data_IF_330785949064
#
_entry.id   IF_330785949064
#
_cell.length_a   1.000
_cell.length_b   1.000
_cell.length_c   1.000
_cell.angle_alpha   90.00
_cell.angle_beta   90.00
_cell.angle_gamma   90.00
#
_symmetry.space_group_name_H-M   'P 1'
#
loop_
_entity.id
_entity.type
_entity.pdbx_description
1 polymer ?
#
# COMPACT_ATOMS: atom_id res chain seq x y z
N UNK A 1 20.52 -13.27 19.97
CA UNK A 1 19.94 -12.66 20.80
C UNK A 1 18.46 -13.50 20.41
N UNK A 2 17.76 -14.41 21.24
CA UNK A 2 16.71 -14.77 20.58
C UNK A 2 15.53 -13.57 20.78
N UNK A 3 14.78 -13.25 19.85
CA UNK A 3 13.99 -12.09 19.81
C UNK A 3 13.11 -12.09 20.90
N UNK A 4 12.16 -11.44 21.92
CA UNK A 4 11.49 -11.85 22.98
C UNK A 4 10.00 -12.00 22.41
N UNK A 5 9.55 -12.84 22.69
CA UNK A 5 7.96 -12.71 22.35
C UNK A 5 6.95 -11.54 22.68
N UNK A 6 6.82 -10.86 21.70
CA UNK A 6 6.50 -9.54 21.73
C UNK A 6 4.84 -9.37 21.73
N UNK A 7 3.73 -8.94 22.35
CA UNK A 7 2.57 -8.57 22.41
C UNK A 7 2.06 -7.49 21.55
N UNK A 8 1.79 -7.29 20.10
CA UNK A 8 1.62 -6.02 19.61
C UNK A 8 0.56 -5.75 19.02
N UNK A 9 -0.35 -5.01 19.56
CA UNK A 9 -1.21 -4.30 18.48
C UNK A 9 -1.07 -3.28 17.47
N UNK A 10 -2.17 -3.72 16.19
CA UNK A 10 -1.38 -3.34 14.94
C UNK A 10 -2.60 -2.99 14.73
N UNK A 11 -2.87 -1.38 14.12
CA UNK A 11 -4.07 -0.57 13.59
C UNK A 11 -3.51 -0.98 12.00
N UNK A 12 -5.49 -1.57 11.12
CA UNK A 12 -5.31 -1.49 9.86
C UNK A 12 -6.43 -1.00 9.79
N UNK A 13 -6.76 -0.58 8.23
CA UNK A 13 -7.95 -0.40 7.40
C UNK A 13 -8.55 -1.48 6.65
N UNK A 14 -9.66 -1.42 5.98
CA UNK A 14 -10.37 -2.65 5.36
C UNK A 14 -10.27 -1.85 3.96
N UNK A 15 -9.98 -0.88 3.60
CA UNK A 15 -10.41 -0.13 2.28
C UNK A 15 -9.31 -0.15 0.85
N UNK A 16 -7.91 -0.47 1.62
CA UNK A 16 -6.89 -0.69 0.24
C UNK A 16 -5.96 -1.19 1.10
N UNK A 17 -4.65 -1.07 0.02
CA UNK A 17 -3.65 -1.68 0.57
C UNK A 17 -3.11 -2.22 1.73
N UNK A 18 -3.46 -0.84 2.28
CA UNK A 18 -2.67 -1.29 4.17
C UNK A 18 -3.56 -2.47 4.85
N UNK A 19 -4.46 -2.65 4.32
CA UNK A 19 -5.36 -4.33 4.78
C UNK A 19 -3.92 -5.38 4.39
N UNK A 20 -3.68 -5.55 3.12
CA UNK A 20 -3.00 -6.30 2.26
C UNK A 20 -1.48 -6.33 2.97
N UNK A 21 -0.64 -4.86 3.46
CA UNK A 21 0.31 -5.14 4.11
C UNK A 21 0.22 -5.18 5.52
N UNK A 22 -0.72 -5.29 6.42
CA UNK A 22 -1.12 -5.59 8.08
C UNK A 22 -1.27 -7.12 7.65
N UNK A 23 -2.19 -7.49 6.92
CA UNK A 23 -2.58 -8.83 7.07
C UNK A 23 -1.27 -9.92 6.84
N UNK A 24 -0.31 -9.46 6.04
CA UNK A 24 1.16 -10.35 5.51
C UNK A 24 2.06 -10.23 6.19
N UNK A 25 2.28 -8.79 7.24
CA UNK A 25 3.34 -8.47 8.52
C UNK A 25 2.51 -9.11 9.60
N UNK A 26 1.31 -9.16 9.98
CA UNK A 26 0.84 -10.29 11.14
C UNK A 26 0.61 -11.26 10.85
N UNK A 27 0.36 -12.04 9.92
CA UNK A 27 0.73 -12.87 9.70
C UNK A 27 1.85 -13.82 9.93
N UNK A 28 2.74 -13.06 9.52
CA UNK A 28 4.82 -13.27 9.32
C UNK A 28 5.23 -13.23 10.69
N UNK A 29 4.75 -12.41 11.30
CA UNK A 29 4.98 -11.87 13.06
C UNK A 29 4.83 -12.98 13.51
N UNK A 30 3.26 -13.38 13.60
CA UNK A 30 2.65 -14.48 14.60
C UNK A 30 3.42 -16.00 13.97
N UNK A 31 3.93 -16.55 12.93
CA UNK A 31 5.24 -17.16 12.28
C UNK A 31 6.11 -16.61 13.01
N UNK A 32 6.72 -15.64 13.34
CA UNK A 32 8.30 -15.21 14.13
C UNK A 32 8.20 -15.85 15.77
N UNK A 33 6.71 -16.02 16.15
CA UNK A 33 6.49 -16.32 17.53
C UNK A 33 5.93 -14.90 18.54
N UNK A 34 5.39 -13.93 17.69
CA UNK A 34 4.86 -12.81 18.49
C UNK A 34 3.38 -13.06 18.34
N UNK A 35 2.76 -12.34 19.25
CA UNK A 35 1.47 -12.16 19.82
C UNK A 35 0.87 -10.81 19.01
N UNK A 36 0.00 -11.15 17.71
CA UNK A 36 -0.54 -10.12 17.12
C UNK A 36 -2.23 -9.56 17.41
N UNK A 37 -2.51 -8.68 17.75
CA UNK A 37 -3.82 -8.09 17.95
C UNK A 37 -4.06 -7.53 16.72
N UNK A 38 -4.83 -7.61 15.57
CA UNK A 38 -4.77 -6.63 14.54
C UNK A 38 -6.17 -5.83 14.69
N UNK A 39 -6.18 -5.02 15.04
CA UNK A 39 -7.59 -3.84 15.50
C UNK A 39 -8.12 -3.22 14.16
N UNK A 40 -8.91 -3.26 13.82
CA UNK A 40 -9.60 -2.42 12.53
C UNK A 40 -9.76 -1.37 12.79
N UNK A 41 -10.01 -0.31 11.73
CA UNK A 41 -10.51 0.97 11.91
C UNK A 41 -11.33 1.10 10.55
N UNK A 42 -12.99 1.65 10.39
CA UNK A 42 -13.20 2.27 9.60
C UNK A 42 -14.37 1.04 8.94
N UNK A 43 -14.85 1.00 7.70
CA UNK A 43 -15.43 -0.03 7.48
C UNK A 43 -14.39 -2.02 7.90
N UNK A 44 -15.90 -1.98 8.54
CA UNK A 44 -15.52 -4.05 8.57
C UNK A 44 -14.88 -4.76 7.62
N UNK A 45 -13.79 -5.68 7.51
CA UNK A 45 -13.25 -6.59 6.71
C UNK A 45 -14.27 -7.26 6.31
N UNK A 46 -14.28 -7.33 5.25
CA UNK A 46 -14.90 -8.35 4.01
C UNK A 46 -14.58 -9.66 4.79
N UNK A 47 -15.70 -10.85 4.39
CA UNK A 47 -15.26 -12.50 4.37
C UNK A 47 -14.15 -12.53 3.86
N UNK A 48 -13.87 -12.56 2.83
CA UNK A 48 -12.19 -13.02 2.27
C UNK A 48 -11.18 -12.44 2.65
N UNK A 49 -11.32 -11.40 3.16
CA UNK A 49 -9.93 -10.35 3.87
C UNK A 49 -10.18 -10.83 5.26
N UNK A 50 -11.19 -11.68 6.11
CA UNK A 50 -10.94 -12.18 7.39
C UNK A 50 -10.13 -13.63 6.36
N UNK A 51 -10.96 -14.44 5.93
CA UNK A 51 -10.44 -15.94 5.48
C UNK A 51 -9.02 -16.19 5.24
N UNK A 52 -8.17 -14.94 4.59
CA UNK A 52 -6.47 -14.63 4.34
C UNK A 52 -6.00 -14.68 5.44
N UNK A 53 -6.65 -14.56 7.01
CA UNK A 53 -5.68 -14.97 8.05
C UNK A 53 -6.62 -15.82 8.76
N UNK A 54 -7.60 -16.74 8.40
CA UNK A 54 -8.17 -17.65 9.40
C UNK A 54 -6.66 -18.94 9.34
N UNK A 55 -5.54 -19.28 8.68
CA UNK A 55 -4.74 -19.89 8.89
C UNK A 55 -3.61 -19.69 9.75
N UNK A 56 -3.72 -18.71 10.30
CA UNK A 56 -2.66 -17.61 11.48
C UNK A 56 -3.49 -17.58 12.71
N UNK A 57 -2.53 -16.86 13.44
CA UNK A 57 -2.83 -17.13 14.80
C UNK A 57 -3.20 -15.65 15.32
N UNK A 58 -3.50 -14.71 14.19
CA UNK A 58 -3.30 -13.34 14.22
C UNK A 58 -4.99 -13.20 14.72
N UNK A 59 -5.00 -12.11 16.10
CA UNK A 59 -6.22 -12.19 16.41
C UNK A 59 -7.10 -10.42 15.86
N UNK A 60 -8.27 -10.80 15.42
CA UNK A 60 -8.61 -9.60 15.01
C UNK A 60 -9.70 -9.39 15.66
N UNK A 61 -9.47 -7.78 15.76
CA UNK A 61 -10.79 -6.72 16.38
C UNK A 61 -11.28 -6.00 15.49
N UNK A 62 -12.86 -6.08 14.58
CA UNK A 62 -12.93 -4.80 14.25
C UNK A 62 -13.85 -4.01 15.49
N UNK A 63 -13.35 -3.21 15.45
CA UNK A 63 -13.88 -2.15 16.43
C UNK A 63 -14.77 -0.54 16.12
N UNK A 64 -15.01 -0.57 14.79
CA UNK A 64 -16.02 0.01 14.17
C UNK A 64 -15.33 1.49 14.51
N UNK A 65 -14.48 1.57 14.98
CA UNK A 65 -13.61 3.23 15.41
C UNK A 65 -13.81 4.42 13.94
N UNK A 66 -14.06 5.11 13.84
CA UNK A 66 -13.69 6.08 12.83
C UNK A 66 -12.40 5.68 12.22
N UNK A 67 -12.09 5.89 10.76
CA UNK A 67 -10.65 6.38 10.25
C UNK A 67 -10.33 7.46 10.38
N UNK A 68 -9.10 7.53 10.15
CA UNK A 68 -8.82 9.21 9.81
C UNK A 68 -9.21 10.00 8.24
N UNK A 69 -8.85 8.80 7.14
CA UNK A 69 -9.32 9.75 5.89
C UNK A 69 -10.32 9.83 5.53
N UNK A 70 -11.71 8.98 6.26
CA UNK A 70 -13.31 9.20 6.29
C UNK A 70 -13.54 9.98 7.24
N UNK A 71 -13.37 10.57 7.99
CA UNK A 71 -13.38 11.34 9.26
C UNK A 71 -13.83 12.71 8.54
N UNK A 72 -14.93 13.29 8.92
CA UNK A 72 -14.85 14.50 8.29
C UNK A 72 -14.16 16.09 9.12
N UNK A 73 -14.03 15.58 10.09
CA UNK A 73 -13.33 16.59 11.58
C UNK A 73 -12.07 15.91 12.58
N UNK A 74 -12.08 16.60 13.20
CA UNK A 74 -10.79 15.93 13.90
C UNK A 74 -11.34 14.65 15.28
N UNK A 75 -12.72 15.17 15.59
CA UNK A 75 -13.34 14.43 16.87
C UNK A 75 -13.75 12.90 16.93
N UNK A 76 -13.80 12.44 15.98
CA UNK A 76 -14.10 11.31 15.68
C UNK A 76 -12.64 10.50 16.15
N UNK A 77 -11.86 10.87 15.32
CA UNK A 77 -10.55 10.76 15.06
C UNK A 77 -9.81 10.37 16.70
N UNK A 78 -10.14 11.51 17.26
CA UNK A 78 -9.43 11.58 18.93
C UNK A 78 -10.24 10.80 19.65
N UNK A 79 -11.61 10.38 19.72
CA UNK A 79 -12.10 9.40 20.25
C UNK A 79 -11.80 7.99 19.64
N UNK A 80 -11.33 7.51 18.56
CA UNK A 80 -10.92 6.38 18.07
C UNK A 80 -9.36 6.18 18.99
N UNK A 81 -8.30 7.89 18.57
CA UNK A 81 -6.90 7.01 18.91
C UNK A 81 -6.82 6.76 20.77
N UNK A 82 -8.02 7.47 21.57
CA UNK A 82 -8.23 7.38 23.11
C UNK A 82 -8.68 5.77 22.95
N UNK A 83 -9.75 5.33 22.38
CA UNK A 83 -9.78 3.88 22.31
C UNK A 83 -8.76 3.13 22.31
N UNK A 84 -8.16 3.38 20.87
CA UNK A 84 -7.06 2.63 20.92
C UNK A 84 -6.08 2.48 21.61
N UNK A 85 -5.63 3.45 22.43
CA UNK A 85 -4.46 3.83 23.41
C UNK A 85 -5.02 2.61 24.83
N UNK A 86 -6.27 2.87 25.41
CA UNK A 86 -6.82 2.02 26.14
C UNK A 86 -6.90 0.34 25.68
N UNK A 87 -7.55 -0.14 24.14
CA UNK A 87 -7.30 -1.15 23.81
C UNK A 87 -6.05 -1.76 24.48
N UNK A 88 -4.56 -1.11 23.84
CA UNK A 88 -3.16 -1.42 23.88
C UNK A 88 -3.23 -1.58 25.22
N UNK A 89 -3.53 -0.75 26.35
CA UNK A 89 -3.42 -1.24 27.53
C UNK A 89 -4.18 -2.60 28.65
N UNK A 90 -5.45 -2.59 27.87
CA UNK A 90 -6.18 -3.56 28.35
C UNK A 90 -5.76 -5.02 27.78
N UNK A 91 -5.01 -4.78 26.48
CA UNK A 91 -4.61 -6.38 26.11
C UNK A 91 -2.92 -6.14 26.58
N UNK A 92 -2.35 -5.37 27.27
CA UNK A 92 -1.28 -5.40 27.92
C UNK A 92 -0.11 -5.30 26.61
N UNK A 93 -0.31 -4.80 25.41
CA UNK A 93 0.68 -4.82 24.25
C UNK A 93 1.88 -3.94 24.59
N UNK A 94 2.77 -4.93 24.25
CA UNK A 94 4.72 -3.98 24.35
C UNK A 94 4.84 -2.91 23.17
N UNK A 95 3.95 -3.47 22.10
CA UNK A 95 4.50 -2.13 21.25
C UNK A 95 2.74 -1.90 20.37
N UNK A 96 2.29 -0.34 20.28
CA UNK A 96 1.80 -0.21 18.79
C UNK A 96 2.36 0.22 17.85
N UNK A 97 1.89 -0.56 17.08
CA UNK A 97 1.96 -0.32 15.71
C UNK A 97 0.82 0.19 14.79
N UNK A 98 0.84 1.47 14.80
CA UNK A 98 0.23 2.36 14.27
C UNK A 98 0.26 2.83 12.50
N UNK A 99 -0.48 2.37 11.60
CA UNK A 99 -0.67 2.54 10.19
C UNK A 99 -1.85 3.71 9.49
N UNK A 100 -2.09 4.22 10.90
CA UNK A 100 -2.70 5.54 10.96
C UNK A 100 -2.01 6.42 12.10
N UNK A 101 -1.27 7.36 11.22
CA UNK A 101 -0.24 7.99 12.47
C UNK A 101 -0.93 9.06 12.92
N UNK A 102 -2.21 9.49 12.20
CA UNK A 102 -3.27 10.71 12.85
C UNK A 102 -3.60 10.08 14.39
N UNK A 103 -3.67 8.72 14.74
CA UNK A 103 -4.35 8.20 16.00
C UNK A 103 -3.41 8.90 16.93
N UNK A 104 -1.48 8.78 16.70
CA UNK A 104 -0.80 9.03 17.52
C UNK A 104 -0.33 10.41 17.71
N UNK A 105 -1.05 11.03 16.50
CA UNK A 105 -1.56 12.70 16.80
C UNK A 105 -2.39 13.16 18.07
N UNK A 106 -3.49 12.44 17.71
CA UNK A 106 -4.64 12.78 18.25
C UNK A 106 -4.54 12.37 20.28
N UNK A 107 -4.23 11.26 20.36
CA UNK A 107 -4.02 11.07 21.74
C UNK A 107 -2.31 10.32 22.18
N UNK A 108 -2.41 10.31 23.81
CA UNK A 108 -0.86 10.11 24.02
C UNK A 108 -0.74 8.61 24.14
N UNK A 109 0.14 7.80 23.80
CA UNK A 109 0.23 6.36 23.97
C UNK A 109 1.50 6.00 25.24
N UNK A 110 0.83 5.37 25.78
CA UNK A 110 1.70 4.80 27.16
C UNK A 110 2.64 3.52 27.24
N UNK A 111 2.57 3.19 25.44
CA UNK A 111 3.44 1.69 25.44
C UNK A 111 4.27 2.89 23.79
N UNK A 112 5.68 1.90 23.44
CA UNK A 112 6.33 2.41 22.61
C UNK A 112 5.57 2.36 20.93
N UNK A 113 5.74 2.96 20.45
CA UNK A 113 4.89 3.42 18.92
C UNK A 113 5.70 3.41 17.94
N UNK A 114 5.04 2.43 16.99
CA UNK A 114 5.69 2.64 15.54
C UNK A 114 4.54 3.13 14.92
N UNK A 115 4.82 4.45 14.26
CA UNK A 115 3.85 5.02 13.14
C UNK A 115 4.15 4.68 11.47
N UNK A 116 3.19 4.22 10.95
CA UNK A 116 3.39 3.67 9.68
C UNK A 116 3.05 4.80 8.60
N UNK A 117 3.46 5.52 7.76
CA UNK A 117 2.56 6.51 6.89
C UNK A 117 2.71 5.23 5.70
N UNK A 118 0.82 5.15 4.88
CA UNK A 118 1.53 3.98 4.01
C UNK A 118 0.72 5.52 2.89
N UNK A 119 0.31 6.21 3.09
CA UNK A 119 -0.32 7.79 2.12
C UNK A 119 -1.34 8.45 3.00
N UNK A 120 -1.24 9.55 2.81
CA UNK A 120 -1.87 10.80 3.72
C UNK A 120 -2.77 11.72 2.92
N UNK A 121 -3.81 12.05 3.44
CA UNK A 121 -4.39 13.55 2.37
C UNK A 121 -3.48 14.28 1.93
N UNK A 122 -2.71 14.85 2.76
CA UNK A 122 -1.94 15.90 3.03
C UNK A 122 -0.72 15.50 1.27
N UNK A 123 -0.01 14.55 1.35
CA UNK A 123 0.16 13.79 0.02
C UNK A 123 -0.19 13.46 -1.23
N UNK A 124 -1.31 13.09 -0.99
CA UNK A 124 -2.61 12.75 -1.83
C UNK A 124 -2.78 13.79 -2.81
N UNK A 125 -3.26 14.94 -2.09
CA UNK A 125 -3.33 16.33 -2.42
C UNK A 125 -2.34 17.04 -3.43
N UNK A 126 -1.00 16.77 -2.71
CA UNK A 126 -0.40 17.50 -3.88
C UNK A 126 0.33 17.29 -4.62
N UNK A 127 -0.05 15.57 -5.35
CA UNK A 127 -0.31 15.07 -6.13
C UNK A 127 -1.35 15.29 -7.12
N UNK A 128 -2.57 15.11 -6.78
CA UNK A 128 -3.86 14.99 -7.39
C UNK A 128 -4.63 16.79 -7.70
N UNK A 129 -3.51 17.71 -7.03
CA UNK A 129 -4.33 19.04 -6.94
C UNK A 129 -2.95 19.96 -7.23
N UNK A 130 -3.37 21.27 -8.02
CA UNK A 130 -2.55 22.26 -8.16
C UNK A 130 -2.39 23.68 -7.04
N UNK A 131 -3.81 23.49 -6.47
CA UNK A 131 -4.41 24.51 -5.25
C UNK A 131 -3.90 24.17 -3.95
N UNK A 132 -2.97 24.79 -3.01
CA UNK A 132 -3.38 24.63 -1.56
C UNK A 132 -3.93 23.29 -0.83
N UNK A 133 -3.55 22.55 0.02
CA UNK A 133 -4.77 21.61 0.70
C UNK A 133 -5.50 22.90 1.69
N UNK A 134 -6.83 21.83 1.27
CA UNK A 134 -8.24 23.00 1.65
C UNK A 134 -8.77 23.39 2.87
N UNK A 135 -8.85 24.34 3.55
CA UNK A 135 -8.95 24.48 5.14
C UNK A 135 -9.79 23.52 6.08
N UNK A 136 -10.66 23.00 5.00
CA UNK A 136 -11.38 21.65 6.16
C UNK A 136 -10.71 20.55 6.35
N UNK A 137 -9.31 20.18 5.73
CA UNK A 137 -8.31 19.19 5.98
C UNK A 137 -7.40 19.33 6.43
N UNK A 138 -7.30 20.38 7.21
CA UNK A 138 -6.05 21.06 7.84
C UNK A 138 -5.30 20.47 9.50
N UNK A 139 -6.94 19.95 9.77
CA UNK A 139 -6.96 19.26 11.04
C UNK A 139 -6.20 17.49 10.66
N UNK A 140 -6.48 17.04 9.68
CA UNK A 140 -6.36 15.61 9.25
C UNK A 140 -4.21 15.95 8.91
N UNK A 141 -3.97 17.03 8.54
CA UNK A 141 -2.54 16.86 8.31
C UNK A 141 -1.99 17.63 9.68
N UNK A 142 -2.74 18.32 10.33
CA UNK A 142 -1.95 18.69 12.03
C UNK A 142 -2.03 17.09 12.43
N UNK A 143 -2.66 16.51 12.68
CA UNK A 143 -2.68 14.99 13.01
C UNK A 143 -2.00 14.18 12.78
N UNK A 144 -1.82 13.64 11.50
CA UNK A 144 -1.04 13.05 10.83
C UNK A 144 0.48 13.79 11.26
N UNK A 145 1.19 15.18 11.07
CA UNK A 145 1.73 15.72 11.46
C UNK A 145 2.70 15.29 12.38
N UNK A 146 1.55 15.67 13.95
CA UNK A 146 1.54 15.69 15.35
C UNK A 146 2.43 14.12 15.12
N UNK A 147 1.37 13.11 14.75
CA UNK A 147 1.42 11.45 14.89
C UNK A 147 2.73 11.19 14.09
N UNK A 148 3.31 11.73 13.26
CA UNK A 148 4.85 11.38 12.94
C UNK A 148 5.50 11.68 13.86
N UNK A 149 5.52 12.93 14.54
CA UNK A 149 6.66 13.81 15.37
C UNK A 149 6.09 12.89 16.90
N UNK A 150 5.35 12.16 16.83
CA UNK A 150 5.53 11.78 18.59
C UNK A 150 5.40 10.27 18.84
N UNK A 151 5.57 9.65 17.61
CA UNK A 151 5.80 8.38 17.92
C UNK A 151 7.51 8.17 17.98
N UNK A 152 7.67 7.06 19.02
CA UNK A 152 8.89 7.19 18.86
C UNK A 152 9.75 6.43 17.67
N UNK A 153 9.08 5.61 16.73
CA UNK A 153 9.51 5.62 15.55
C UNK A 153 8.70 6.11 14.50
N UNK A 154 8.90 6.79 13.54
CA UNK A 154 8.20 6.97 12.09
C UNK A 154 9.09 6.14 11.07
N UNK A 155 8.13 5.18 10.04
CA UNK A 155 8.33 4.48 9.02
C UNK A 155 7.54 4.79 7.79
N UNK A 156 8.39 4.84 6.64
CA UNK A 156 7.32 4.43 5.09
C UNK A 156 7.86 3.07 4.37
N UNK A 157 6.85 3.13 3.11
CA UNK A 157 6.96 2.45 2.43
C UNK A 157 8.15 2.56 1.49
N UNK A 158 8.90 3.42 1.27
CA UNK A 158 9.69 3.56 0.28
C UNK A 158 10.77 5.37 0.50
N UNK A 159 11.86 4.84 -0.03
CA UNK A 159 12.35 6.25 0.34
C UNK A 159 12.14 7.64 -0.12
N UNK A 160 11.50 7.37 -2.01
CA UNK A 160 10.66 8.73 -2.22
C UNK A 160 9.58 9.27 -1.62
N UNK A 161 8.88 8.20 -0.86
CA UNK A 161 7.93 8.93 -0.34
C UNK A 161 8.56 9.46 1.61
N UNK A 162 8.83 8.49 2.29
CA UNK A 162 9.82 8.92 3.08
C UNK A 162 10.37 10.98 3.36
N UNK A 163 11.00 10.74 2.09
CA UNK A 163 11.47 12.33 1.71
C UNK A 163 10.60 13.30 1.56
N UNK A 164 8.98 12.76 0.81
CA UNK A 164 7.80 13.33 0.47
C UNK A 164 7.36 13.61 2.20
N UNK A 165 7.33 12.92 3.39
CA UNK A 165 6.85 12.89 4.54
C UNK A 165 7.24 13.94 5.60
N UNK A 166 8.58 14.31 5.13
CA UNK A 166 9.80 14.97 5.82
C UNK A 166 9.48 16.24 5.36
N UNK A 167 9.44 16.15 3.82
CA UNK A 167 9.20 17.36 3.71
C UNK A 167 7.46 18.51 4.26
N UNK A 168 6.81 17.95 3.95
CA UNK A 168 5.72 18.48 3.63
C UNK A 168 5.28 18.39 5.42
N UNK A 169 5.60 17.47 5.84
CA UNK A 169 5.27 17.88 7.69
C UNK A 169 6.33 18.36 8.76
N UNK A 170 7.73 18.77 7.71
CA UNK A 170 8.91 19.49 8.26
C UNK A 170 9.41 18.63 9.46
N UNK A 171 9.74 17.42 9.14
CA UNK A 171 10.04 16.49 10.16
C UNK A 171 11.73 16.64 10.55
N UNK A 172 12.16 16.27 11.30
CA UNK A 172 13.52 16.73 12.20
C UNK A 172 14.42 15.44 11.47
N UNK A 173 13.85 14.18 11.32
CA UNK A 173 14.32 13.18 10.90
C UNK A 173 13.60 12.86 9.80
N UNK A 174 14.17 11.68 8.83
CA UNK A 174 13.31 11.51 7.43
C UNK A 174 12.69 9.67 8.69
N UNK A 175 11.62 9.81 7.88
CA UNK A 175 11.10 8.50 8.98
C UNK A 175 12.16 6.82 7.84
N UNK A 176 12.39 6.08 9.03
CA UNK A 176 12.59 4.72 8.38
C UNK A 176 12.20 4.38 7.48
N UNK A 177 12.82 3.75 6.23
CA UNK A 177 12.40 2.87 5.23
C UNK A 177 11.87 1.36 5.21
N UNK A 178 10.95 0.84 5.58
CA UNK A 178 10.65 -0.72 5.56
C UNK A 178 9.82 -0.74 4.06
N UNK A 179 10.67 -1.59 3.12
CA UNK A 179 9.78 -2.16 1.92
C UNK A 179 8.72 -2.98 2.29
N UNK A 180 7.68 -2.71 1.75
CA UNK A 180 6.87 -3.68 1.79
C UNK A 180 6.77 -4.57 0.72
N UNK A 181 6.36 -6.48 1.70
CA UNK A 181 6.98 -7.44 1.36
C UNK A 181 5.90 -8.30 1.07
N UNK A 182 5.49 -9.29 -0.23
CA UNK A 182 4.25 -9.72 -0.46
C UNK A 182 4.62 -11.04 -1.00
N UNK A 183 4.13 -12.31 -0.07
CA UNK A 183 3.99 -13.09 -0.86
C UNK A 183 3.46 -13.47 -2.22
N UNK A 184 4.61 -14.23 -3.24
CA UNK A 184 3.70 -14.74 -4.13
C UNK A 184 2.58 -14.95 -4.06
N UNK A 185 1.42 -14.19 -4.87
CA UNK A 185 0.47 -15.03 -4.61
C UNK A 185 -0.05 -16.56 -5.15
N UNK A 186 -0.79 -17.52 -4.74
CA UNK A 186 -0.73 -18.75 -4.44
C UNK A 186 -0.26 -19.12 -5.92
N UNK A 187 0.26 -20.41 -6.00
CA UNK A 187 1.09 -21.66 -7.27
C UNK A 187 0.20 -21.59 -8.46
N UNK A 188 -0.64 -20.25 -9.04
CA UNK A 188 -1.01 -20.54 -10.18
C UNK A 188 -0.77 -20.86 -11.28
N UNK A 189 -0.32 -22.05 -11.60
CA UNK A 189 0.36 -22.01 -13.31
C UNK A 189 0.33 -21.00 -13.98
N UNK A 190 1.83 -20.80 -14.40
CA UNK A 190 2.26 -20.01 -15.64
C UNK A 190 1.54 -20.26 -16.46
N UNK A 191 1.13 -19.41 -16.86
CA UNK A 191 0.84 -19.78 -18.76
C UNK A 191 2.19 -20.07 -19.79
N UNK A 192 2.67 -21.00 -20.45
CA UNK A 192 3.38 -21.13 -21.35
C UNK A 192 3.69 -19.95 -22.33
N UNK A 193 2.55 -19.44 -22.39
CA UNK A 193 2.37 -18.11 -23.22
C UNK A 193 2.37 -16.99 -22.67
N UNK A 194 2.43 -15.63 -23.74
CA UNK A 194 2.30 -14.53 -22.50
C UNK A 194 0.99 -14.20 -23.08
N UNK A 195 0.18 -13.45 -22.12
CA UNK A 195 -1.20 -12.49 -23.10
C UNK A 195 -1.08 -11.80 -23.86
N UNK A 196 -1.49 -11.67 -24.44
CA UNK A 196 -1.85 -10.33 -25.88
C UNK A 196 -2.75 -9.51 -25.28
N UNK A 197 -2.53 -8.60 -23.82
CA UNK A 197 -3.84 -8.16 -23.53
C UNK A 197 -3.10 -7.12 -23.00
N UNK A 198 -3.25 -6.08 -21.75
CA UNK A 198 -2.66 -5.01 -21.23
C UNK A 198 -3.97 -5.16 -19.50
N UNK A 199 -3.35 -4.52 -18.73
CA UNK A 199 -3.77 -5.55 -17.21
C UNK A 199 -3.58 -4.34 -16.65
N UNK A 200 -4.29 -3.44 -15.64
CA UNK A 200 -4.21 -2.87 -14.63
C UNK A 200 -4.84 -3.17 -13.46
N UNK A 201 -4.59 -3.00 -12.18
CA UNK A 201 -5.51 -2.90 -10.73
C UNK A 201 -5.08 -2.34 -9.56
N UNK A 202 -6.34 -1.58 -9.23
CA UNK A 202 -6.04 -0.89 -8.49
C UNK A 202 -7.43 -0.20 -8.26
N UNK A 203 -7.37 0.97 -7.07
CA UNK A 203 -8.71 1.96 -6.91
C UNK A 203 -8.70 2.84 -8.14
N UNK A 204 -9.86 2.34 -8.98
CA UNK A 204 -9.98 2.81 -10.06
C UNK A 204 -10.74 4.39 -10.47
N UNK A 205 -11.17 4.78 -9.01
CA UNK A 205 -12.55 5.98 -8.38
C UNK A 205 -11.25 7.08 -7.88
N UNK A 206 -10.13 6.61 -7.78
CA UNK A 206 -9.01 7.31 -7.16
C UNK A 206 -8.15 8.36 -8.24
N UNK A 207 -8.05 9.39 -8.41
CA UNK A 207 -7.74 10.32 -9.74
C UNK A 207 -6.10 10.10 -9.74
N UNK A 208 -5.41 10.09 -8.31
CA UNK A 208 -4.38 9.55 -8.77
C UNK A 208 -3.46 8.24 -8.98
N UNK A 209 -4.62 7.52 -9.00
CA UNK A 209 -3.98 6.23 -9.49
C UNK A 209 -4.05 5.95 -11.11
N UNK A 210 -4.42 6.87 -11.81
CA UNK A 210 -4.57 7.07 -13.45
C UNK A 210 -5.59 6.84 -14.27
N UNK A 211 -6.80 6.05 -14.02
CA UNK A 211 -7.54 5.41 -14.44
C UNK A 211 -8.07 6.12 -15.79
N UNK A 212 -8.07 7.59 -15.66
CA UNK A 212 -8.87 8.17 -16.54
C UNK A 212 -7.69 8.42 -17.69
N UNK A 213 -5.85 8.21 -17.37
CA UNK A 213 -5.06 8.17 -18.59
C UNK A 213 -5.11 7.12 -19.29
N UNK A 214 -5.25 5.74 -18.52
CA UNK A 214 -5.29 4.60 -18.67
C UNK A 214 -6.65 4.13 -19.95
N UNK A 215 -7.45 4.67 -19.82
CA UNK A 215 -9.06 4.88 -20.39
C UNK A 215 -8.52 5.12 -21.70
N UNK A 216 -7.68 6.52 -21.57
CA UNK A 216 -7.24 7.14 -23.17
C UNK A 216 -6.29 6.05 -23.68
N UNK A 217 -5.33 5.47 -22.81
CA UNK A 217 -4.38 4.43 -23.38
C UNK A 217 -5.34 3.43 -24.61
N UNK A 218 -6.40 3.34 -23.78
CA UNK A 218 -6.87 1.76 -23.86
C UNK A 218 -7.94 2.09 -25.34
N UNK A 219 -8.37 3.30 -25.58
CA UNK A 219 -8.57 4.16 -26.99
C UNK A 219 -7.60 4.09 -28.10
N UNK A 220 -6.25 3.82 -27.74
CA UNK A 220 -5.16 3.84 -28.42
C UNK A 220 -4.50 3.01 -29.12
N UNK A 221 -4.81 1.81 -28.71
CA UNK A 221 -4.36 0.07 -28.70
C UNK A 221 -5.08 -0.71 -29.34
N UNK A 222 -4.66 -1.47 -29.99
CA UNK A 222 -6.03 -2.65 -30.49
C UNK A 222 -5.79 -3.90 -29.76
N UNK A 223 -5.47 -3.87 -28.67
CA UNK A 223 -5.98 -5.02 -28.03
C UNK A 223 -6.39 -4.54 -26.41
N UNK A 224 -7.49 -5.69 -26.01
CA UNK A 224 -8.38 -5.31 -24.63
C UNK A 224 -6.96 -4.76 -23.87
N UNK A 225 -7.73 -3.81 -22.96
CA UNK A 225 -7.00 -3.52 -21.66
C UNK A 225 -8.22 -3.56 -20.53
N UNK A 226 -7.47 -4.23 -19.45
CA UNK A 226 -8.67 -5.00 -18.69
C UNK A 226 -8.00 -4.45 -17.36
N UNK A 227 -9.05 -3.56 -16.09
CA UNK A 227 -8.55 -3.01 -15.29
C UNK A 227 -9.38 -4.20 -14.01
N UNK A 228 -8.73 -4.45 -13.25
CA UNK A 228 -9.40 -4.65 -11.84
C UNK A 228 -9.32 -3.87 -10.70
N UNK A 229 -10.60 -3.37 -9.85
CA UNK A 229 -10.37 -2.91 -8.92
C UNK A 229 -11.99 -2.14 -8.65
N UNK A 230 -12.01 -1.43 -7.29
CA UNK A 230 -13.59 -0.61 -7.63
C UNK A 230 -13.17 0.55 -8.54
N UNK A 231 -14.60 0.85 -9.10
CA UNK A 231 -14.71 2.30 -9.87
C UNK A 231 -15.44 3.11 -8.75
N UNK A 232 -15.76 2.85 -7.60
CA UNK A 232 -16.77 3.58 -6.88
C UNK A 232 -15.72 3.66 -5.42
N UNK A 233 -15.86 5.18 -5.16
CA UNK A 233 -14.70 5.07 -3.36
C UNK A 233 -15.84 5.95 -2.50
N UNK A 234 -15.55 5.63 -1.38
CA UNK A 234 -16.52 6.04 -0.07
C UNK A 234 -16.48 6.90 -0.29
N UNK A 235 -16.48 8.40 -0.88
CA UNK A 235 -16.88 9.36 -0.62
C UNK A 235 -18.22 9.75 -1.99
N UNK A 236 -18.19 8.53 -2.54
CA UNK A 236 -18.64 9.05 -3.94
C UNK A 236 -18.28 9.30 -5.04
N UNK A 237 -16.87 8.97 -5.14
CA UNK A 237 -16.09 9.08 -6.51
C UNK A 237 -16.48 7.86 -7.37
N UNK A 238 -16.92 8.41 -8.50
CA UNK A 238 -17.33 7.23 -9.91
C UNK A 238 -16.10 7.25 -10.81
N UNK A 239 -15.17 5.74 -11.25
CA UNK A 239 -14.65 6.10 -12.76
C UNK A 239 -15.96 5.26 -13.71
N UNK A 240 -16.05 5.87 -15.02
CA UNK A 240 -17.20 5.24 -15.95
C UNK A 240 -15.87 5.25 -16.91
N UNK A 241 -15.58 3.95 -17.46
CA UNK A 241 -14.46 4.27 -18.64
C UNK A 241 -15.08 4.39 -20.03
N UNK A 242 -14.64 4.73 -21.25
CA UNK A 242 -14.98 4.56 -22.25
C UNK A 242 -14.39 3.75 -23.45
N UNK A 243 -12.92 2.98 -22.75
CA UNK A 243 -12.16 1.72 -23.45
C UNK A 243 -12.14 1.08 -22.81
N UNK A 244 -11.67 1.31 -21.37
CA UNK A 244 -11.41 -0.29 -20.25
C UNK A 244 -12.22 -0.71 -20.39
N UNK A 245 -11.92 -2.03 -20.04
CA UNK A 245 -12.61 -3.09 -19.47
C UNK A 245 -12.70 -3.46 -18.25
N UNK A 246 -13.88 -3.15 -17.21
CA UNK A 246 -13.99 -3.21 -16.01
C UNK A 246 -14.12 -4.46 -15.69
N UNK A 247 -13.16 -5.40 -14.94
CA UNK A 247 -13.15 -6.71 -14.21
C UNK A 247 -13.67 -6.69 -12.98
N UNK A 248 -14.00 -5.31 -12.25
CA UNK A 248 -14.45 -5.23 -10.95
C UNK A 248 -13.45 -5.64 -9.77
N UNK A 249 -13.51 -5.68 -8.73
CA UNK A 249 -12.66 -5.85 -7.64
C UNK A 249 -12.59 -7.91 -7.67
N UNK A 250 -11.51 -8.40 -7.93
CA UNK A 250 -11.26 -9.45 -8.06
C UNK A 250 -10.70 -9.68 -6.51
N UNK A 251 -10.95 -11.54 -5.84
CA UNK A 251 -10.70 -11.84 -5.35
C UNK A 251 -9.21 -12.30 -5.23
N UNK A 252 -8.39 -12.48 -4.42
CA UNK A 252 -6.78 -12.72 -5.04
C UNK A 252 -5.84 -13.99 -5.48
N UNK A 253 -7.46 -14.92 -5.57
CA UNK A 253 -6.96 -15.72 -6.03
C UNK A 253 -7.13 -15.60 -8.43
N UNK A 254 -8.35 -14.60 -8.14
CA UNK A 254 -8.80 -14.22 -9.32
C UNK A 254 -8.06 -13.15 -9.76
N UNK A 255 -7.22 -12.42 -9.29
CA UNK A 255 -6.31 -11.17 -9.73
C UNK A 255 -4.69 -11.83 -9.99
N UNK A 256 -4.59 -13.12 -8.87
CA UNK A 256 -3.41 -14.18 -9.48
C UNK A 256 -3.88 -14.91 -10.80
N UNK A 257 -4.22 -15.88 -10.94
CA UNK A 257 -4.74 -16.05 -11.96
C UNK A 257 -4.78 -15.68 -13.11
N UNK A 258 -5.12 -13.62 -13.57
CA UNK A 258 -5.38 -12.81 -14.15
C UNK A 258 -3.33 -12.83 -14.24
N UNK A 259 -2.78 -12.06 -13.56
CA UNK A 259 -1.34 -12.26 -13.81
C UNK A 259 -0.70 -13.22 -13.95
N UNK A 260 -0.88 -14.37 -13.41
CA UNK A 260 -0.17 -15.43 -14.25
C UNK A 260 -0.20 -15.59 -15.71
N UNK A 261 -1.01 -15.46 -16.53
CA UNK A 261 -1.04 -15.40 -17.95
C UNK A 261 -0.02 -14.24 -18.28
N UNK A 262 0.67 -13.18 -17.16
CA UNK A 262 1.64 -12.63 -17.75
C UNK A 262 1.09 -11.08 -18.86
N UNK A 263 0.16 -10.48 -18.63
CA UNK A 263 0.08 -9.34 -19.54
C UNK A 263 0.95 -8.05 -19.39
N UNK A 264 0.62 -7.67 -20.40
CA UNK A 264 1.58 -6.38 -20.37
C UNK A 264 0.42 -4.86 -18.78
N UNK A 265 1.16 -5.30 -18.22
CA UNK A 265 1.22 -4.45 -16.90
C UNK A 265 1.25 -2.77 -16.81
N UNK A 266 0.19 -2.24 -16.77
CA UNK A 266 0.34 -0.63 -16.78
C UNK A 266 -0.39 -0.05 -15.24
N UNK A 267 0.73 0.80 -15.12
CA UNK A 267 0.66 1.66 -14.43
C UNK A 267 0.17 3.04 -14.33
N UNK A 268 -0.31 4.44 -14.51
CA UNK A 268 -0.40 5.44 -15.31
C UNK A 268 -0.24 6.38 -13.25
N UNK A 269 -0.30 6.08 -12.38
CA UNK A 269 -0.27 6.99 -11.58
C UNK A 269 0.79 8.18 -10.94
N UNK A 270 0.09 8.85 -10.89
CA UNK A 270 0.40 10.15 -10.10
C UNK A 270 1.22 10.18 -8.82
N UNK A 271 0.67 9.48 -8.25
CA UNK A 271 1.07 9.12 -6.68
C UNK A 271 1.04 7.90 -6.41
N UNK A 272 2.17 6.93 -5.70
CA UNK A 272 2.23 5.91 -5.45
C UNK A 272 3.01 5.43 -4.29
N UNK A 273 2.68 5.51 -2.90
CA UNK A 273 3.84 5.34 -1.63
C UNK A 273 4.48 4.14 -2.11
N UNK A 274 4.18 2.92 -2.20
CA UNK A 274 4.61 1.64 -2.97
C UNK A 274 4.50 1.30 -4.23
N UNK A 275 3.10 1.11 -4.38
CA UNK A 275 2.72 0.14 -5.13
C UNK A 275 2.81 -1.61 -5.47
N UNK A 276 1.55 -2.01 -4.22
CA UNK A 276 1.62 -3.75 -3.95
C UNK A 276 1.14 -3.83 -5.40
N UNK A 277 0.34 -3.52 -6.03
CA UNK A 277 -0.28 -4.32 -7.57
C UNK A 277 0.64 -4.24 -8.38
N UNK A 278 1.81 -3.43 -8.44
CA UNK A 278 3.02 -3.08 -9.52
C UNK A 278 3.92 -4.70 -9.06
N UNK A 279 3.94 -4.93 -7.61
CA UNK A 279 4.55 -5.60 -6.82
C UNK A 279 4.25 -7.39 -7.51
N UNK A 280 2.70 -7.80 -7.31
CA UNK A 280 1.93 -8.50 -7.23
C UNK A 280 2.65 -8.72 -9.10
N UNK A 281 2.04 -8.04 -9.93
CA UNK A 281 2.42 -8.12 -11.21
C UNK A 281 3.69 -8.46 -11.63
N UNK A 282 4.57 -7.63 -11.08
CA UNK A 282 6.14 -8.27 -11.17
C UNK A 282 6.97 -9.53 -10.86
N UNK A 283 6.14 -9.93 -9.47
CA UNK A 283 6.13 -11.11 -9.09
C UNK A 283 5.92 -11.87 -10.02
N UNK A 284 4.54 -12.06 -10.75
CA UNK A 284 4.29 -12.74 -11.64
C UNK A 284 5.56 -13.23 -12.79
N UNK A 285 6.17 -11.63 -13.29
CA UNK A 285 6.60 -11.62 -14.53
C UNK A 285 6.03 -11.12 -15.72
N UNK A 286 4.81 -10.01 -14.74
CA UNK A 286 4.38 -9.28 -16.16
C UNK A 286 5.27 -8.46 -16.81
N UNK A 287 5.67 -8.05 -17.51
CA UNK A 287 6.28 -6.73 -18.49
C UNK A 287 5.65 -5.36 -17.74
N UNK A 288 6.38 -4.50 -17.22
CA UNK A 288 5.86 -3.25 -16.79
C UNK A 288 5.92 -1.90 -17.25
N UNK A 289 4.83 -1.22 -17.30
CA UNK A 289 5.15 0.36 -18.40
C UNK A 289 4.57 0.72 -16.85
N UNK A 290 5.24 1.82 -16.53
CA UNK A 290 4.99 2.67 -14.95
C UNK A 290 4.99 4.18 -15.46
N UNK A 291 4.35 5.05 -14.76
CA UNK A 291 4.40 6.25 -14.53
C UNK A 291 5.78 6.59 -14.30
N UNK A 292 6.71 7.55 -14.64
CA UNK A 292 7.91 7.97 -14.01
C UNK A 292 7.81 8.75 -13.15
N UNK A 293 7.67 8.50 -12.17
CA UNK A 293 7.41 8.96 -10.46
C UNK A 293 8.27 8.59 -9.96
N UNK A 294 9.12 9.22 -8.49
CA UNK A 294 10.19 9.37 -8.22
C UNK A 294 10.35 7.59 -7.06
N UNK A 295 9.04 7.06 -6.87
CA UNK A 295 9.05 5.91 -6.05
C UNK A 295 9.00 4.90 -6.87
N UNK A 296 8.66 4.79 -8.05
CA UNK A 296 8.47 3.96 -8.97
C UNK A 296 9.92 4.21 -9.73
N UNK A 297 10.89 4.89 -10.01
CA UNK A 297 11.87 4.87 -10.50
C UNK A 297 12.92 3.96 -9.42
N UNK A 298 12.68 4.68 -7.77
CA UNK A 298 13.52 4.11 -6.81
C UNK A 298 13.52 2.40 -6.68
N UNK A 299 11.90 1.85 -7.19
CA UNK A 299 11.23 0.17 -6.84
C UNK A 299 11.70 -0.57 -8.33
N UNK A 300 12.03 0.52 -9.25
CA UNK A 300 11.49 -1.07 -10.36
C UNK A 300 12.94 -0.20 -11.65
N UNK A 301 13.36 0.75 -11.35
CA UNK A 301 14.73 1.31 -12.11
C UNK A 301 15.46 0.01 -12.92
N UNK A 302 15.66 -0.09 -14.33
CA UNK A 302 16.34 -1.16 -15.07
C UNK A 302 15.34 -2.67 -15.30
N UNK A 303 13.90 -1.89 -14.28
CA UNK A 303 12.87 -3.45 -14.18
C UNK A 303 11.32 -2.58 -15.17
N UNK A 304 11.82 -1.88 -15.41
CA UNK A 304 10.37 -1.34 -15.93
C UNK A 304 10.79 -0.48 -17.41
N UNK A 305 9.53 0.36 -17.87
CA UNK A 305 9.72 1.34 -18.73
C UNK A 305 9.17 2.57 -18.00
N UNK A 306 9.35 3.78 -18.14
CA UNK A 306 8.64 4.42 -17.61
C UNK A 306 8.50 5.73 -18.66
N UNK A 307 6.93 6.03 -18.14
CA UNK A 307 6.54 7.10 -19.60
C UNK A 307 5.85 8.03 -18.24
N UNK A 308 6.00 9.09 -19.39
CA UNK A 308 5.12 10.63 -18.34
C UNK A 308 4.03 10.18 -18.01
N UNK A 309 3.43 10.66 -16.58
CA UNK A 309 1.97 10.04 -16.27
C UNK A 309 0.88 10.59 -16.88
N UNK A 310 1.17 11.58 -17.51
CA UNK A 310 0.02 12.72 -18.44
C UNK A 310 0.06 12.39 -19.84
N UNK A 311 0.74 11.60 -20.26
CA UNK A 311 0.78 11.32 -21.48
C UNK A 311 0.49 9.87 -21.97
N UNK A 312 -0.64 9.97 -22.50
CA UNK A 312 -1.42 8.32 -23.03
C UNK A 312 -0.93 8.15 -24.07
N UNK A 313 -0.04 8.83 -24.82
CA UNK A 313 0.11 8.42 -26.37
C UNK A 313 1.61 7.30 -26.10
N UNK A 314 2.41 7.94 -25.20
CA UNK A 314 3.57 7.50 -24.40
C UNK A 314 3.54 5.89 -24.32
N UNK A 315 2.61 6.03 -23.01
CA UNK A 315 1.78 4.69 -22.75
C UNK A 315 1.44 3.81 -23.68
N UNK A 316 0.64 3.92 -25.05
CA UNK A 316 0.19 3.51 -25.99
C UNK A 316 1.29 2.84 -26.98
N UNK A 317 2.29 3.82 -27.14
CA UNK A 317 3.61 3.37 -28.18
C UNK A 317 4.47 2.50 -27.01
N UNK A 318 4.77 2.63 -26.01
CA UNK A 318 5.38 1.31 -25.22
C UNK A 318 4.92 0.32 -24.73
N UNK A 319 3.23 0.23 -24.78
CA UNK A 319 2.84 -0.92 -24.36
C UNK A 319 2.55 -1.46 -25.90
N UNK A 320 2.48 -0.80 -27.39
CA UNK A 320 2.60 -1.81 -28.98
C UNK A 320 3.68 -1.85 -29.29
N UNK A 321 4.46 -1.40 -29.00
CA UNK A 321 6.11 -2.18 -29.02
C UNK A 321 6.27 -3.45 -28.26
N UNK A 322 6.05 -3.53 -26.84
CA UNK A 322 6.21 -4.40 -26.26
C UNK A 322 5.05 -5.85 -26.55
N UNK A 323 4.03 -5.56 -27.12
CA UNK A 323 3.25 -6.72 -27.67
C UNK A 323 3.93 -6.88 -29.12
N UNK A 324 4.39 -5.79 -30.11
CA UNK A 324 5.13 -6.72 -31.12
C UNK A 324 6.19 -7.61 -30.98
N UNK A 325 7.21 -7.34 -29.86
CA UNK A 325 8.23 -8.17 -29.94
C UNK A 325 8.19 -9.16 -28.52
N UNK A 326 7.95 -10.20 -28.20
CA UNK A 326 7.73 -11.05 -27.25
C UNK A 326 8.92 -11.30 -26.71
N UNK A 327 10.12 -11.95 -27.15
CA UNK A 327 11.15 -11.41 -26.55
C UNK A 327 11.78 -10.61 -25.35
N UNK A 328 11.23 -9.16 -25.77
CA UNK A 328 11.71 -7.93 -24.93
C UNK A 328 10.54 -8.24 -24.35
N UNK A 329 9.66 -8.30 -24.34
CA UNK A 329 8.45 -8.48 -23.42
C UNK A 329 8.41 -9.82 -21.98
N UNK A 330 9.12 -10.81 -22.60
CA UNK A 330 9.70 -11.95 -21.72
C UNK A 330 11.20 -11.72 -20.45
N UNK A 331 11.80 -10.80 -21.75
CA UNK A 331 13.32 -10.14 -20.90
C UNK A 331 12.56 -9.64 -19.70
N UNK A 332 11.66 -8.40 -20.00
CA UNK A 332 11.18 -7.21 -19.47
C UNK A 332 10.79 -7.80 -17.69
N UNK A 333 9.77 -8.94 -18.18
CA UNK A 333 9.25 -9.44 -16.84
C UNK A 333 9.97 -10.38 -16.00
N UNK A 334 10.84 -11.01 -16.71
CA UNK A 334 12.46 -11.26 -16.05
C UNK A 334 12.83 -10.61 -15.48
N UNK A 335 13.17 -9.86 -16.10
CA UNK A 335 13.87 -8.18 -14.83
C UNK A 335 12.96 -7.67 -13.21
N UNK A 336 11.89 -7.37 -13.96
CA UNK A 336 10.34 -7.09 -12.79
C UNK A 336 10.93 -8.37 -11.99
N UNK A 337 10.14 -9.42 -12.19
CA UNK A 337 10.39 -10.78 -11.12
C UNK A 337 11.87 -10.93 -10.64
N UNK A 338 12.66 -10.20 -11.38
CA UNK A 338 13.94 -10.79 -10.37
C UNK A 338 14.44 -9.12 -9.17
N UNK A 339 13.76 -8.57 -10.01
CA UNK A 339 13.59 -7.23 -8.81
C UNK A 339 12.66 -7.04 -8.02
N UNK A 340 11.16 -8.13 -8.26
CA UNK A 340 10.30 -8.32 -6.90
C UNK A 340 10.71 -9.11 -5.68
N UNK A 341 11.86 -9.80 -6.24
CA UNK A 341 12.57 -10.67 -4.76
C UNK A 341 13.21 -9.97 -3.67
N UNK A 342 13.38 -9.03 -4.06
CA UNK A 342 13.79 -7.39 -3.03
C UNK A 342 13.02 -7.47 -2.17
N UNK A 343 11.51 -7.07 -2.04
CA UNK A 343 10.40 -6.77 -1.64
C UNK A 343 9.42 -8.39 -1.24
N UNK A 344 10.28 -9.10 -0.25
CA UNK A 344 9.85 -10.42 0.61
C UNK A 344 8.91 -9.86 1.93
N UNK A 345 7.83 -10.94 2.10
CA UNK A 345 7.11 -10.30 3.75
C UNK A 345 8.67 -10.57 4.58
N UNK A 346 9.25 -11.90 4.25
CA UNK A 346 10.20 -11.85 5.59
C UNK A 346 11.47 -11.06 5.71
N UNK A 347 11.85 -10.08 4.75
CA UNK A 347 12.82 -9.41 4.96
C UNK A 347 11.54 -7.67 5.31
N UNK A 348 10.21 -7.33 5.48
CA UNK A 348 9.69 -7.04 6.16
C UNK A 348 9.69 -6.99 7.53
N UNK A 349 9.11 -8.21 7.30
CA UNK A 349 9.28 -8.80 8.98
C UNK A 349 10.64 -8.48 9.60
N UNK A 350 11.82 -8.95 8.70
CA UNK A 350 13.23 -9.06 9.86
C UNK A 350 13.45 -7.44 10.03
N UNK A 351 13.33 -6.58 8.91
CA UNK A 351 13.16 -4.98 9.23
C UNK A 351 12.66 -4.42 10.06
N UNK A 352 11.26 -4.34 10.72
CA UNK A 352 10.08 -4.50 11.33
C UNK A 352 10.45 -4.63 12.60
N UNK A 353 11.31 -5.96 12.71
CA UNK A 353 11.67 -6.99 13.75
C UNK A 353 12.80 -5.46 14.71
N UNK A 354 13.95 -5.65 13.44
CA UNK A 354 14.78 -4.31 14.05
C UNK A 354 14.44 -3.14 14.80
N UNK A 355 13.31 -2.67 14.27
CA UNK A 355 12.84 -1.56 14.88
C UNK A 355 12.28 -1.95 16.36
N UNK A 356 10.96 -3.05 16.17
CA UNK A 356 11.11 -3.42 17.72
C UNK A 356 11.84 -3.49 18.83
N UNK A 357 12.62 -4.39 18.15
CA UNK A 357 13.97 -4.57 19.04
C UNK A 357 14.61 -2.80 19.68
N UNK A 358 14.12 -1.99 18.87
CA UNK A 358 15.08 -0.47 19.14
C UNK A 358 13.82 0.06 20.41
N UNK A 359 12.73 -0.12 19.95
CA UNK A 359 11.54 -0.22 21.12
C UNK A 359 11.56 -0.50 22.18
N UNK A 360 11.84 -1.87 22.31
CA UNK A 360 12.54 -2.21 23.76
C UNK A 360 13.61 -2.18 24.39
N UNK A 361 14.50 -1.83 23.58
CA UNK A 361 15.49 -0.96 24.57
C UNK A 361 15.43 0.30 24.81
N UNK A 362 14.55 1.19 24.45
CA UNK A 362 14.62 2.48 24.97
C UNK A 362 13.55 2.72 26.21
N UNK A 363 12.73 1.34 26.64
CA UNK A 363 12.39 1.38 28.00
C UNK A 363 13.40 0.82 28.83
N UNK A 364 14.00 0.65 28.52
CA UNK A 364 15.48 -0.15 29.69
C UNK A 364 16.40 0.52 30.11
N UNK A 365 16.08 1.92 29.11
CA UNK A 365 16.78 3.28 29.56
C UNK A 365 16.23 4.62 30.10
N UNK A 366 15.05 4.28 30.20
CA UNK A 366 14.37 5.11 30.78
C UNK A 366 13.78 4.78 32.84
#
# INVERSE_FOLDING_TARGET
VTARNLRILMTADAVGGVWQYAADLAGALVGSGHDVLLATLGPAPSADQIECLRETDVRIIDTGLALDWLAQDSRPVRESAERIAALAADERADIVHCNSPALLGAAGFSKPTLAVAHGCLATWWQAARDEPLAPEYHWHRHLVGRGLQAADVAAAPSHSYALLLRQIYGLKNTPQVVHNGRSPAGLVARSERLAHHVLTAGRLWDDVKGAAIMDKVAGLIDVPFYAAGAARGPHGEEFTPSHLQLLGQLAGEELAAELASRPVYVSAAAFEPFGLSVLEAAQAGCPLVLSDIATFRELWEGAAIFVDPCDPGQFAEAVTLLLADEDARAKLGQLAQQRAGRFTVERMVRETEAIYVKLGGLRQAA
#
